data_IF_236488121471
#
_entry.id   IF_236488121471
#
_cell.length_a   1.000
_cell.length_b   1.000
_cell.length_c   1.000
_cell.angle_alpha   90.00
_cell.angle_beta   90.00
_cell.angle_gamma   90.00
#
_symmetry.space_group_name_H-M   'P 1'
#
loop_
_entity.id
_entity.type
_entity.pdbx_description
1 polymer ?
#
# COMPACT_ATOMS: atom_id res chain seq x y z
N UNK A 1 -0.02 -15.48 -12.74
CA UNK A 1 -0.57 -15.42 -11.18
C UNK A 1 -0.54 -13.71 -10.91
N UNK A 2 -1.60 -13.48 -10.39
CA UNK A 2 -1.82 -12.46 -10.53
C UNK A 2 -1.16 -12.14 -8.66
N UNK A 3 -0.39 -10.82 -8.29
CA UNK A 3 0.39 -10.60 -7.33
C UNK A 3 -0.24 -9.58 -6.58
N UNK A 4 -0.85 -9.65 -5.54
CA UNK A 4 -1.65 -8.26 -4.66
C UNK A 4 -0.65 -8.08 -3.79
N UNK A 5 -0.06 -6.35 -4.07
CA UNK A 5 0.79 -5.65 -3.71
C UNK A 5 0.00 -4.66 -2.37
N UNK A 6 0.52 -4.53 -1.58
CA UNK A 6 -0.59 -3.91 -0.29
C UNK A 6 0.27 -2.38 0.70
N UNK A 7 0.16 -1.11 -0.30
CA UNK A 7 1.37 -0.31 0.43
C UNK A 7 -0.04 0.06 1.52
N UNK A 8 0.81 -0.11 2.94
CA UNK A 8 -0.12 0.20 4.37
C UNK A 8 0.76 1.54 5.05
N UNK A 9 -0.02 1.80 5.87
CA UNK A 9 0.18 3.19 6.73
C UNK A 9 -0.41 2.75 8.00
N UNK A 10 0.42 3.16 9.19
CA UNK A 10 -0.16 3.16 10.36
C UNK A 10 -1.32 4.39 10.94
N UNK A 11 -2.38 3.52 11.18
CA UNK A 11 -4.32 4.34 11.42
C UNK A 11 -3.76 6.05 11.83
N UNK A 12 -2.90 6.43 12.37
CA UNK A 12 -2.55 7.79 12.89
C UNK A 12 -1.72 8.56 11.57
N UNK A 13 -0.86 7.94 11.19
CA UNK A 13 -0.33 8.42 9.54
C UNK A 13 -1.21 8.71 8.69
N UNK A 14 -2.05 7.32 8.21
CA UNK A 14 -3.41 7.75 7.58
C UNK A 14 -4.67 8.65 8.10
N UNK A 15 -4.92 8.84 9.14
CA UNK A 15 -5.55 10.30 9.46
C UNK A 15 -5.42 11.16 9.72
N UNK A 16 -4.31 11.26 9.64
CA UNK A 16 -3.42 12.82 9.90
C UNK A 16 -3.09 13.11 7.86
N UNK A 17 -2.35 12.75 7.42
CA UNK A 17 -2.80 12.64 5.85
C UNK A 17 -3.88 12.82 5.35
N UNK A 18 -5.08 12.21 5.86
CA UNK A 18 -6.59 12.35 5.60
C UNK A 18 -6.76 13.40 5.72
N UNK A 19 -6.62 14.34 7.20
CA UNK A 19 -6.81 15.35 7.42
C UNK A 19 -6.04 16.57 7.03
N UNK A 20 -4.93 16.27 6.44
CA UNK A 20 -4.31 17.46 6.07
C UNK A 20 -5.16 17.66 4.57
N UNK A 21 -5.05 16.67 4.01
CA UNK A 21 -5.67 16.66 2.48
C UNK A 21 -6.88 17.01 2.25
N UNK A 22 -7.94 16.64 2.94
CA UNK A 22 -9.00 16.82 2.96
C UNK A 22 -9.70 18.09 4.13
N UNK A 23 -9.87 19.49 3.28
CA UNK A 23 -10.82 20.29 4.33
C UNK A 23 -12.27 20.16 4.40
N UNK A 24 -12.39 18.83 5.20
CA UNK A 24 -13.36 18.32 5.62
C UNK A 24 -13.94 17.72 7.17
N UNK A 25 -14.88 18.62 7.18
CA UNK A 25 -15.55 17.77 8.86
C UNK A 25 -14.90 16.73 9.13
N UNK A 26 -14.09 16.84 10.81
CA UNK A 26 -14.18 15.51 10.78
C UNK A 26 -15.29 13.96 10.68
N UNK A 27 -16.48 15.03 11.21
CA UNK A 27 -17.06 13.67 11.31
C UNK A 27 -17.23 12.79 9.45
N UNK A 28 -16.61 13.18 8.72
CA UNK A 28 -16.67 13.27 6.86
C UNK A 28 -15.65 12.36 7.14
N UNK A 29 -14.61 13.01 7.66
CA UNK A 29 -13.45 11.97 8.08
C UNK A 29 -13.32 10.44 8.73
N UNK A 30 -14.16 10.33 9.33
CA UNK A 30 -14.49 8.85 10.81
C UNK A 30 -15.14 8.28 9.31
N UNK A 31 -16.39 8.71 8.17
CA UNK A 31 -17.43 7.79 7.33
C UNK A 31 -16.33 7.38 6.30
N UNK A 32 -15.05 8.24 6.01
CA UNK A 32 -13.99 8.00 4.59
C UNK A 32 -13.22 6.80 5.46
N UNK A 33 -13.02 6.87 7.10
CA UNK A 33 -12.06 5.72 7.12
C UNK A 33 -13.11 4.82 7.39
N UNK A 34 -14.44 4.42 7.79
CA UNK A 34 -14.88 3.41 7.81
C UNK A 34 -15.16 2.57 6.56
N UNK A 35 -15.66 3.86 5.81
CA UNK A 35 -15.98 2.64 4.36
C UNK A 35 -14.76 2.27 3.67
N UNK A 36 -13.39 2.17 4.20
CA UNK A 36 -12.37 1.76 4.02
C UNK A 36 -12.08 0.46 4.55
N UNK A 37 -12.21 -0.54 3.49
CA UNK A 37 -11.93 -1.83 3.88
C UNK A 37 -10.50 -1.90 5.33
N UNK A 38 -11.16 -2.52 5.96
CA UNK A 38 -10.62 -2.88 7.36
C UNK A 38 -8.87 -3.49 7.06
N UNK A 39 -7.90 -3.20 7.36
CA UNK A 39 -6.25 -2.96 8.06
C UNK A 39 -6.01 -4.51 7.53
N UNK A 40 -6.70 -5.16 8.82
CA UNK A 40 -6.70 -6.82 8.86
C UNK A 40 -6.63 -7.48 7.75
N UNK A 41 -8.24 -7.10 6.48
CA UNK A 41 -8.27 -7.53 5.70
C UNK A 41 -7.64 -7.58 4.28
N UNK A 42 -7.27 -5.97 4.16
CA UNK A 42 -6.08 -5.86 2.89
C UNK A 42 -4.76 -6.15 3.06
N UNK A 43 -3.88 -6.53 4.53
CA UNK A 43 -2.97 -7.28 4.58
C UNK A 43 -3.20 -9.22 4.32
N UNK A 44 -4.28 -9.54 4.98
CA UNK A 44 -4.77 -11.12 4.83
C UNK A 44 -5.08 -11.20 2.70
N UNK A 45 -5.10 -10.56 2.25
CA UNK A 45 -4.93 -11.01 1.37
C UNK A 45 -3.64 -10.54 0.57
N UNK A 46 -3.07 -9.80 0.63
CA UNK A 46 -1.75 -9.08 0.38
C UNK A 46 -0.24 -10.34 -0.13
N UNK A 47 -0.26 -10.36 -0.94
CA UNK A 47 1.40 -11.25 -1.49
C UNK A 47 2.31 -10.57 -1.18
N UNK A 48 2.39 -9.18 -1.16
CA UNK A 48 3.90 -8.49 -0.21
C UNK A 48 3.06 -7.20 -0.36
N UNK A 49 3.80 -6.65 0.96
CA UNK A 49 3.32 -5.31 1.82
C UNK A 49 4.19 -4.70 1.93
N UNK A 50 4.02 -3.22 1.84
CA UNK A 50 5.09 -1.78 1.89
C UNK A 50 4.66 -1.04 2.80
N UNK A 51 5.70 -0.94 3.56
CA UNK A 51 5.45 -0.40 4.64
C UNK A 51 5.52 1.21 4.32
N UNK A 52 4.67 2.23 4.54
CA UNK A 52 4.65 3.69 3.93
C UNK A 52 4.42 4.81 5.37
N UNK A 53 4.75 4.14 6.26
CA UNK A 53 5.43 4.79 7.99
C UNK A 53 6.48 6.27 7.25
N UNK A 54 7.56 6.07 6.29
CA UNK A 54 8.43 7.22 6.48
C UNK A 54 7.91 8.22 5.46
N UNK A 55 9.20 8.51 5.04
CA UNK A 55 9.50 10.07 3.48
C UNK A 55 9.06 8.76 2.37
N UNK A 56 9.35 10.22 1.64
CA UNK A 56 8.91 9.66 -0.53
C UNK A 56 9.97 8.62 -0.46
N UNK A 57 10.86 8.78 -0.65
CA UNK A 57 12.28 8.27 -0.92
C UNK A 57 12.36 7.39 -0.20
N UNK A 58 11.96 6.76 0.91
CA UNK A 58 12.13 5.13 1.81
C UNK A 58 10.91 4.88 1.02
N UNK A 59 9.82 5.21 0.43
CA UNK A 59 8.66 4.40 0.04
C UNK A 59 9.04 3.95 -1.83
N UNK A 60 10.18 5.00 -2.27
CA UNK A 60 10.40 4.73 -3.72
C UNK A 60 11.70 3.77 -3.63
N UNK A 61 12.66 2.93 -2.44
CA UNK A 61 13.67 2.71 -2.40
C UNK A 61 13.05 1.06 -2.47
N UNK A 62 11.96 0.66 -1.48
CA UNK A 62 11.12 -0.21 -1.33
C UNK A 62 10.52 -0.78 -2.42
N UNK A 63 9.78 0.13 -3.31
CA UNK A 63 9.16 0.44 -4.42
C UNK A 63 10.14 -0.27 -5.64
N UNK A 64 11.04 0.06 -5.94
CA UNK A 64 12.26 -0.26 -6.66
C UNK A 64 13.08 -1.38 -6.47
N UNK A 65 13.15 -2.30 -4.77
CA UNK A 65 13.41 -3.75 -4.57
C UNK A 65 11.99 -4.67 -4.97
N UNK A 66 10.89 -4.08 -5.21
CA UNK A 66 9.97 -4.84 -5.33
C UNK A 66 9.45 -4.96 -6.76
N UNK A 67 9.99 -3.86 -7.54
CA UNK A 67 9.91 -3.80 -8.88
C UNK A 67 10.39 -4.64 -9.55
N UNK A 68 12.51 -4.83 -9.12
CA UNK A 68 13.17 -6.06 -9.32
C UNK A 68 12.73 -6.95 -9.21
N UNK A 69 12.18 -7.62 -8.41
CA UNK A 69 11.65 -9.03 -7.54
C UNK A 69 10.79 -9.27 -8.96
N UNK A 70 9.61 -8.40 -9.39
CA UNK A 70 8.41 -8.77 -10.37
C UNK A 70 9.20 -8.50 -11.45
N UNK A 71 10.16 -8.18 -11.90
CA UNK A 71 10.55 -8.37 -13.51
C UNK A 71 11.49 -9.30 -13.64
N UNK A 72 12.06 -9.64 -12.79
CA UNK A 72 12.78 -10.90 -12.63
C UNK A 72 12.38 -12.39 -12.70
N UNK A 73 10.78 -12.38 -11.74
CA UNK A 73 9.60 -13.49 -11.71
C UNK A 73 9.27 -13.56 -13.74
N UNK A 74 8.99 -12.29 -14.01
CA UNK A 74 8.29 -12.17 -15.16
C UNK A 74 9.66 -12.59 -16.35
N UNK A 75 10.53 -12.96 -15.97
CA UNK A 75 12.06 -13.69 -16.90
C UNK A 75 11.75 -15.05 -17.25
N UNK A 76 11.78 -15.36 -16.10
CA UNK A 76 11.53 -16.77 -15.78
C UNK A 76 10.19 -17.19 -16.44
N UNK A 77 9.09 -16.87 -16.47
CA UNK A 77 8.10 -17.25 -17.04
C UNK A 77 7.46 -17.32 -18.78
N UNK A 78 8.79 -16.65 -18.83
CA UNK A 78 9.01 -16.10 -20.63
C UNK A 78 10.24 -17.35 -21.54
N UNK A 79 10.92 -17.61 -20.55
CA UNK A 79 11.63 -19.17 -21.27
C UNK A 79 11.87 -20.78 -20.48
N UNK A 80 10.09 -21.42 -20.61
CA UNK A 80 9.90 -21.92 -20.82
C UNK A 80 8.82 -22.21 -21.55
N UNK A 81 9.35 -22.06 -22.96
CA UNK A 81 8.20 -22.90 -23.96
C UNK A 81 9.00 -23.08 -25.15
#
# INVERSE_FOLDING_TARGET
>A
MDRILVIDCDEKTQISRVKARSQLPESQITAIIEAQTSRKKRLTMANDVIENNGNVENLREKILLIHKNYINTCILSKTIS
#
